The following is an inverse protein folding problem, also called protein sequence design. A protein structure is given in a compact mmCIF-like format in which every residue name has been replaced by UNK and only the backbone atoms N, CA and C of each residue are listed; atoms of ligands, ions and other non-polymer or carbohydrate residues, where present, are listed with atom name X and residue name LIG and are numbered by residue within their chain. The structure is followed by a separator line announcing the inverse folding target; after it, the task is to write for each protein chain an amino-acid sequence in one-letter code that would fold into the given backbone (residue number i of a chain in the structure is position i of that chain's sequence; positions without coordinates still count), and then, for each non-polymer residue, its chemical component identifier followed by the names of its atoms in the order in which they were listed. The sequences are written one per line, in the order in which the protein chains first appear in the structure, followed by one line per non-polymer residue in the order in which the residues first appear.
data_IF_629346987344
#
_entry.id   IF_629346987344
#
_cell.length_a   1.000
_cell.length_b   1.000
_cell.length_c   1.000
_cell.angle_alpha   90.00
_cell.angle_beta   90.00
_cell.angle_gamma   90.00
#
_symmetry.space_group_name_H-M   'P 1'
#
loop_
_entity.id
_entity.type
_entity.pdbx_description
1 polymer ?
#
# COMPACT_ATOMS: atom_id res chain seq x y z
N UNK A 1 29.87 31.80 39.09
CA UNK A 1 30.40 30.60 38.04
C UNK A 1 28.98 29.82 37.42
N UNK A 2 28.11 30.53 36.62
CA UNK A 2 27.30 29.59 36.42
C UNK A 2 27.33 29.13 35.35
N UNK A 3 26.92 27.97 35.32
CA UNK A 3 27.17 26.30 34.56
C UNK A 3 25.64 26.71 33.67
N UNK A 4 25.91 27.04 32.46
CA UNK A 4 25.16 26.89 31.12
C UNK A 4 24.81 25.32 30.85
N UNK A 5 23.77 25.06 30.79
CA UNK A 5 23.39 23.72 30.83
C UNK A 5 23.02 23.48 29.07
N UNK A 6 23.91 23.42 28.21
CA UNK A 6 23.19 23.63 26.05
C UNK A 6 22.21 22.03 26.34
N UNK A 7 21.02 22.53 26.75
CA UNK A 7 20.13 21.34 26.14
C UNK A 7 20.00 20.98 24.53
N UNK A 8 20.73 19.89 24.77
CA UNK A 8 20.88 19.28 22.95
C UNK A 8 19.48 18.61 22.50
N UNK A 9 18.47 19.45 21.73
CA UNK A 9 17.57 19.29 20.96
C UNK A 9 17.80 18.24 20.25
N UNK A 10 18.32 16.80 20.22
CA UNK A 10 18.04 16.04 19.40
C UNK A 10 16.90 16.09 18.54
N UNK A 11 16.56 16.52 17.45
CA UNK A 11 15.64 16.46 16.37
C UNK A 11 15.89 14.98 15.96
N UNK A 12 14.84 13.77 15.96
CA UNK A 12 14.58 12.66 15.45
C UNK A 12 14.16 12.62 14.31
N UNK A 13 14.82 12.72 13.22
CA UNK A 13 14.43 13.13 12.00
C UNK A 13 13.37 11.67 11.78
N UNK A 14 12.46 11.50 12.10
CA UNK A 14 11.26 10.47 12.13
C UNK A 14 11.36 9.79 10.42
N UNK A 15 12.27 8.93 9.73
CA UNK A 15 12.17 8.79 8.25
C UNK A 15 10.67 7.92 7.99
N UNK A 16 9.69 8.67 7.77
CA UNK A 16 8.31 8.11 7.54
C UNK A 16 8.55 7.63 5.88
N UNK A 17 7.90 6.12 6.02
CA UNK A 17 8.06 5.97 4.32
C UNK A 17 7.70 7.28 3.57
N UNK A 18 8.77 7.83 2.88
CA UNK A 18 7.56 8.90 1.98
C UNK A 18 7.60 8.00 0.42
N UNK A 19 6.08 8.38 0.37
CA UNK A 19 6.18 8.10 -1.48
C UNK A 19 6.42 9.36 -2.54
N UNK A 20 7.10 8.66 -3.64
CA UNK A 20 7.05 10.35 -4.23
C UNK A 20 6.64 10.53 -5.20
N UNK A 21 6.38 11.99 -5.97
CA UNK A 21 5.69 12.22 -6.36
C UNK A 21 7.06 12.75 -7.95
N UNK A 22 6.53 12.37 -8.91
CA UNK A 22 7.58 12.62 -10.14
C UNK A 22 7.50 13.84 -11.15
N UNK A 23 6.52 13.99 -10.67
CA UNK A 23 6.07 15.69 -11.66
C UNK A 23 6.64 16.74 -10.80
N UNK A 24 6.86 17.09 -9.44
CA UNK A 24 7.13 18.21 -9.01
C UNK A 24 8.54 18.87 -9.05
N UNK A 25 8.82 19.44 -10.04
CA UNK A 25 10.34 19.78 -9.73
C UNK A 25 11.35 19.17 -10.33
N UNK A 26 11.03 18.10 -10.32
CA UNK A 26 12.17 17.47 -10.80
C UNK A 26 12.84 17.50 -12.29
N UNK A 27 13.97 18.20 -12.86
CA UNK A 27 14.07 18.33 -14.61
C UNK A 27 13.94 17.21 -15.12
N UNK A 28 14.04 16.24 -14.57
CA UNK A 28 14.93 14.53 -15.20
C UNK A 28 13.52 13.87 -15.34
N UNK A 29 12.34 14.00 -15.18
CA UNK A 29 11.24 13.39 -15.71
C UNK A 29 10.54 13.91 -16.57
N UNK A 30 10.19 15.17 -16.33
CA UNK A 30 9.56 15.68 -17.41
C UNK A 30 8.14 15.30 -17.40
N UNK A 31 6.90 14.59 -16.17
CA UNK A 31 6.34 14.48 -16.05
C UNK A 31 5.19 15.16 -14.86
N UNK A 32 3.91 15.83 -15.46
CA UNK A 32 3.52 16.62 -14.33
C UNK A 32 2.93 15.89 -13.59
N UNK A 33 2.77 16.48 -12.63
CA UNK A 33 1.87 15.25 -11.29
C UNK A 33 0.65 15.04 -11.70
N UNK A 34 0.12 13.67 -12.25
CA UNK A 34 -0.80 12.64 -12.82
C UNK A 34 -2.04 12.63 -11.54
N UNK A 35 -1.70 12.89 -10.43
CA UNK A 35 -2.64 12.60 -9.54
C UNK A 35 -4.55 13.33 -9.82
N UNK A 36 -5.15 13.03 -9.82
CA UNK A 36 -6.55 13.52 -10.29
C UNK A 36 -7.48 13.14 -9.26
N UNK A 37 -9.06 13.84 -8.86
CA UNK A 37 -9.66 13.13 -7.96
C UNK A 37 -10.38 11.32 -8.90
N UNK A 38 -10.48 10.88 -7.30
CA UNK A 38 -10.38 9.30 -8.01
C UNK A 38 -12.51 9.44 -8.18
N UNK A 39 -12.80 8.64 -9.54
CA UNK A 39 -14.30 8.29 -9.53
C UNK A 39 -14.74 7.88 -8.16
N UNK A 40 -16.41 8.55 -8.31
CA UNK A 40 -16.74 8.10 -7.10
C UNK A 40 -16.77 6.31 -6.79
N UNK A 41 -16.86 5.80 -8.16
CA UNK A 41 -17.08 3.92 -8.39
C UNK A 41 -15.76 3.14 -7.53
N UNK A 42 -14.61 3.75 -7.86
CA UNK A 42 -13.50 3.21 -7.20
C UNK A 42 -13.10 3.76 -5.71
N UNK A 43 -13.33 5.16 -5.52
CA UNK A 43 -14.03 6.09 -3.82
C UNK A 43 -14.59 4.52 -3.05
N UNK A 44 -15.70 4.11 -3.86
CA UNK A 44 -16.30 2.47 -2.57
C UNK A 44 -15.55 1.86 -2.41
N UNK A 45 -14.56 1.44 -2.86
CA UNK A 45 -13.69 0.71 -2.37
C UNK A 45 -12.80 0.69 -1.99
N UNK A 46 -11.94 1.60 -1.72
CA UNK A 46 -10.96 2.27 -0.56
C UNK A 46 -11.37 3.26 0.40
N UNK A 47 -10.40 2.96 1.52
CA UNK A 47 -10.37 3.83 3.27
C UNK A 47 -9.16 3.95 3.35
N UNK A 48 -9.27 4.70 4.47
CA UNK A 48 -8.25 5.30 5.55
C UNK A 48 -7.90 4.22 6.86
N UNK A 49 -6.60 4.02 7.18
CA UNK A 49 -6.63 3.25 8.47
C UNK A 49 -5.63 4.46 9.21
N UNK A 50 -6.21 4.64 10.20
CA UNK A 50 -6.39 5.06 11.47
C UNK A 50 -5.28 4.33 12.71
N UNK A 51 -4.86 4.65 13.34
CA UNK A 51 -4.37 3.87 14.24
C UNK A 51 -3.65 4.83 15.72
N UNK A 52 -3.93 4.75 16.80
CA UNK A 52 -3.84 5.83 17.99
C UNK A 52 -3.77 6.97 17.86
N UNK A 53 -5.23 7.67 16.94
CA UNK A 53 -5.78 8.67 16.89
C UNK A 53 -4.94 9.42 15.40
N UNK A 54 -3.81 8.83 14.71
CA UNK A 54 -3.31 9.07 13.69
C UNK A 54 -3.48 8.44 12.37
N UNK A 55 -3.66 8.92 10.95
CA UNK A 55 -3.65 8.78 10.03
C UNK A 55 -2.56 7.77 9.53
N UNK A 56 -2.38 6.18 8.94
CA UNK A 56 -1.58 5.49 8.87
C UNK A 56 -1.31 5.22 7.27
N UNK A 57 -2.42 5.34 6.68
CA UNK A 57 -2.04 4.96 5.43
C UNK A 57 -3.73 4.37 4.69
N UNK A 58 -3.67 3.82 3.22
CA UNK A 58 -4.99 3.48 2.70
C UNK A 58 -5.37 1.88 2.96
N UNK A 59 -6.12 1.71 2.27
CA UNK A 59 -6.44 0.22 2.48
C UNK A 59 -7.53 -0.08 1.44
N UNK A 60 -7.74 -1.10 0.81
CA UNK A 60 -8.72 -1.71 -0.06
C UNK A 60 -9.79 -3.03 0.52
N UNK A 61 -10.94 -2.60 0.41
CA UNK A 61 -11.74 -3.73 0.31
C UNK A 61 -11.89 -4.73 -0.28
N UNK A 62 -11.69 -6.08 -0.21
CA UNK A 62 -11.28 -7.07 -1.11
C UNK A 62 -12.69 -7.87 -1.55
N UNK A 63 -12.71 -8.56 -2.73
CA UNK A 63 -14.03 -9.65 -2.56
C UNK A 63 -13.31 -11.16 -1.94
N UNK A 64 -14.18 -11.74 -1.33
CA UNK A 64 -13.79 -13.14 -0.91
C UNK A 64 -14.63 -13.87 -1.40
N UNK A 65 -14.15 -15.17 -1.45
CA UNK A 65 -15.22 -16.01 -2.25
C UNK A 65 -16.16 -16.34 -1.11
N UNK A 66 -15.83 -16.28 0.41
CA UNK A 66 -16.61 -17.04 1.25
C UNK A 66 -17.55 -15.63 2.13
N UNK A 67 -18.90 -16.30 2.10
CA UNK A 67 -19.90 -15.40 2.72
C UNK A 67 -19.72 -14.61 3.91
N UNK A 68 -18.28 -13.90 4.25
CA UNK A 68 -18.60 -13.29 5.69
C UNK A 68 -19.26 -12.63 6.52
N UNK A 69 -19.65 -12.27 7.62
CA UNK A 69 -20.21 -11.24 8.53
C UNK A 69 -19.58 -10.04 8.16
N UNK A 70 -18.05 -9.93 8.30
CA UNK A 70 -17.13 -8.78 8.20
C UNK A 70 -16.63 -8.90 6.37
N UNK A 71 -15.99 -7.92 6.20
CA UNK A 71 -14.94 -6.96 5.61
C UNK A 71 -13.60 -7.29 5.62
N UNK A 72 -12.89 -7.93 4.19
CA UNK A 72 -11.43 -8.19 4.50
C UNK A 72 -10.80 -7.07 3.88
N UNK A 73 -10.10 -6.07 4.16
CA UNK A 73 -9.71 -4.89 3.63
C UNK A 73 -7.97 -6.01 3.36
N UNK A 74 -7.32 -4.87 2.37
CA UNK A 74 -5.95 -5.30 1.96
C UNK A 74 -5.26 -4.16 2.19
N UNK A 75 -4.27 -4.30 2.81
CA UNK A 75 -3.27 -2.90 3.11
C UNK A 75 -1.12 -2.88 2.90
N UNK A 76 -0.82 -2.17 2.89
CA UNK A 76 0.85 -2.75 3.32
C UNK A 76 0.62 -2.49 4.80
N UNK A 77 1.73 -3.97 5.25
CA UNK A 77 1.96 -4.05 6.93
C UNK A 77 2.22 -2.80 7.47
N UNK A 78 3.29 -2.34 6.75
CA UNK A 78 3.82 -1.16 7.80
C UNK A 78 3.08 0.19 8.38
N UNK A 79 1.17 -0.16 7.29
CA UNK A 79 0.33 0.94 8.01
C UNK A 79 0.41 0.44 9.27
N UNK A 80 0.39 -0.29 9.81
CA UNK A 80 -0.58 -1.39 10.94
C UNK A 80 1.19 -0.91 11.81
N UNK A 81 2.08 -1.52 11.78
CA UNK A 81 3.07 -1.79 12.57
C UNK A 81 4.49 0.15 12.72
N UNK A 82 4.46 0.03 14.29
CA UNK A 82 5.74 1.28 13.85
C UNK A 82 7.30 0.49 13.55
N UNK A 83 7.55 1.46 12.63
CA UNK A 83 8.74 1.34 11.70
C UNK A 83 10.26 1.17 12.95
N UNK A 84 10.07 1.67 13.97
CA UNK A 84 11.35 1.95 14.96
C UNK A 84 11.35 1.04 15.61
N UNK A 85 10.10 0.22 15.99
CA UNK A 85 9.97 -0.62 17.37
C UNK A 85 9.08 -1.93 16.91
N UNK A 86 8.78 -2.07 15.67
CA UNK A 86 7.97 -3.20 14.72
C UNK A 86 6.27 -3.42 15.93
N UNK A 87 6.48 -2.67 16.80
CA UNK A 87 5.12 -3.21 18.11
C UNK A 87 3.71 -2.75 16.72
N UNK A 88 2.81 -3.77 16.89
CA UNK A 88 1.60 -2.99 16.11
C UNK A 88 0.96 -2.45 16.66
N UNK A 89 0.55 -1.00 16.30
CA UNK A 89 -0.38 -0.16 16.18
C UNK A 89 -1.24 -0.67 17.19
N UNK A 90 -1.79 0.33 18.49
CA UNK A 90 -3.41 0.56 19.19
C UNK A 90 -4.22 0.89 18.48
N UNK A 91 -5.54 0.59 18.84
CA UNK A 91 -6.79 1.15 18.74
C UNK A 91 -6.95 1.55 16.84
N UNK A 92 -6.47 0.80 16.29
CA UNK A 92 -6.20 0.39 14.70
C UNK A 92 -8.07 0.51 14.28
N UNK A 93 -8.23 1.41 13.68
CA UNK A 93 -9.75 1.09 12.73
C UNK A 93 -9.55 1.68 11.38
N UNK A 94 -10.36 1.27 10.38
CA UNK A 94 -10.80 1.32 8.93
C UNK A 94 -11.99 2.67 8.85
N UNK A 95 -11.80 3.25 8.16
CA UNK A 95 -12.68 4.32 7.70
C UNK A 95 -13.15 4.31 6.04
N UNK A 96 -13.62 3.53 5.86
CA UNK A 96 -14.59 4.20 4.72
C UNK A 96 -14.73 4.96 4.27
N UNK A 97 -14.54 5.61 2.78
CA UNK A 97 -14.45 7.23 2.41
C UNK A 97 -15.92 7.49 1.91
N UNK A 98 -16.78 6.27 2.40
CA UNK A 98 -18.12 6.60 2.35
C UNK A 98 -18.58 7.04 3.66
N UNK A 99 -17.94 8.08 4.41
CA UNK A 99 -17.93 8.94 5.71
C UNK A 99 -18.84 8.86 6.87
N UNK A 100 -19.79 8.09 5.95
CA UNK A 100 -21.53 7.97 7.00
C UNK A 100 -20.90 6.77 7.63
N UNK A 101 -20.04 6.04 7.41
CA UNK A 101 -20.20 4.31 8.21
C UNK A 101 -19.20 4.51 9.61
N UNK A 102 -18.63 6.51 9.52
CA UNK A 102 -17.55 6.02 10.87
C UNK A 102 -16.73 4.87 10.78
N UNK A 103 -15.58 4.59 11.57
CA UNK A 103 -14.39 4.08 11.66
C UNK A 103 -15.10 2.66 12.00
N UNK A 104 -14.26 1.49 11.30
CA UNK A 104 -14.75 0.15 11.74
C UNK A 104 -13.09 -0.58 12.12
N UNK A 105 -13.39 -1.02 13.39
CA UNK A 105 -12.60 -1.60 14.30
C UNK A 105 -11.80 -2.82 13.72
N UNK A 106 -10.35 -3.35 13.92
CA UNK A 106 -10.03 -4.86 13.67
C UNK A 106 -10.13 -5.95 14.43
N UNK A 107 -11.00 -6.69 13.75
CA UNK A 107 -11.08 -8.20 14.16
C UNK A 107 -9.99 -9.38 14.29
N UNK A 108 -8.95 -9.65 13.42
CA UNK A 108 -8.08 -9.65 13.38
C UNK A 108 -7.21 -9.14 12.39
N UNK A 109 -5.96 -10.07 12.12
CA UNK A 109 -4.78 -9.59 11.16
C UNK A 109 -4.30 -10.55 10.93
N UNK A 110 -3.97 -11.52 9.46
CA UNK A 110 -3.33 -12.31 8.88
C UNK A 110 -2.02 -12.82 9.29
N UNK A 111 -1.64 -13.41 9.45
CA UNK A 111 -0.41 -14.28 9.50
C UNK A 111 0.76 -13.28 8.31
N UNK A 112 1.91 -12.71 8.67
CA UNK A 112 3.00 -11.90 7.82
C UNK A 112 4.17 -11.93 8.14
N UNK A 113 5.32 -11.68 7.06
CA UNK A 113 6.82 -11.72 7.47
C UNK A 113 7.20 -10.35 7.86
N UNK A 114 6.56 -9.43 7.39
CA UNK A 114 7.41 -8.19 7.44
C UNK A 114 7.94 -7.91 9.06
N UNK A 115 9.33 -7.63 8.86
CA UNK A 115 9.76 -6.87 9.61
C UNK A 115 10.61 -5.40 9.60
N UNK A 116 10.04 -5.31 10.40
CA UNK A 116 10.13 -3.23 10.26
C UNK A 116 12.33 -2.84 10.75
N UNK A 117 12.82 -3.56 11.04
CA UNK A 117 13.98 -3.74 11.75
C UNK A 117 14.84 -4.25 10.67
N UNK A 118 14.41 -4.72 9.36
CA UNK A 118 15.18 -5.37 8.19
C UNK A 118 16.38 -4.31 8.01
N UNK A 119 17.34 -4.70 7.55
CA UNK A 119 18.29 -3.96 7.10
C UNK A 119 17.81 -4.30 5.26
N UNK A 120 17.72 -5.08 4.90
CA UNK A 120 17.16 -5.43 3.77
C UNK A 120 16.29 -5.05 3.26
N UNK A 121 16.15 -3.74 2.72
CA UNK A 121 14.75 -3.23 1.60
C UNK A 121 14.04 -4.07 1.12
N UNK A 122 14.75 -4.35 0.04
CA UNK A 122 13.92 -5.70 -0.66
C UNK A 122 12.97 -6.53 -0.14
N UNK A 123 13.55 -6.98 0.46
CA UNK A 123 13.03 -8.04 1.42
C UNK A 123 11.70 -7.80 2.77
N UNK A 124 12.15 -6.50 3.14
CA UNK A 124 11.19 -5.62 3.71
C UNK A 124 10.28 -5.37 2.87
N UNK A 125 10.24 -4.74 1.83
CA UNK A 125 9.23 -4.44 0.84
C UNK A 125 8.37 -5.76 0.53
N UNK A 126 9.12 -6.71 -0.17
CA UNK A 126 8.48 -8.11 -0.32
C UNK A 126 7.39 -8.65 0.47
N UNK A 127 7.48 -7.96 1.98
CA UNK A 127 7.33 -8.95 2.72
C UNK A 127 5.81 -7.64 3.50
N UNK A 128 5.84 -6.70 2.91
CA UNK A 128 5.03 -5.11 3.11
C UNK A 128 3.42 -5.50 3.03
N UNK A 129 3.11 -6.54 3.30
CA UNK A 129 1.19 -6.72 2.69
C UNK A 129 0.95 -7.36 4.21
N UNK A 130 -0.78 -7.21 4.14
CA UNK A 130 -1.40 -7.86 5.24
C UNK A 130 -2.91 -7.78 5.12
N UNK A 131 -3.28 -8.92 5.57
CA UNK A 131 -4.97 -8.96 5.60
C UNK A 131 -5.58 -8.72 6.46
N UNK A 132 -6.65 -7.49 6.58
CA UNK A 132 -7.54 -7.56 8.07
C UNK A 132 -8.91 -7.57 7.76
N UNK A 133 -9.20 -8.72 9.21
CA UNK A 133 -10.93 -8.76 9.02
C UNK A 133 -11.17 -7.42 10.01
N UNK A 134 -12.34 -6.97 9.50
CA UNK A 134 -13.23 -6.27 10.12
C UNK A 134 -14.00 -6.47 11.51
N UNK A 135 -14.36 -5.70 11.96
CA UNK A 135 -15.14 -5.73 13.11
C UNK A 135 -16.60 -6.67 12.50
N UNK A 136 -17.01 -5.95 11.40
CA UNK A 136 -18.59 -6.00 10.73
C UNK A 136 -17.92 -5.59 9.09
N UNK A 137 -19.33 -5.89 8.47
CA UNK A 137 -18.97 -5.62 6.99
C UNK A 137 -19.14 -4.05 6.92
N UNK A 138 -18.39 -3.52 6.06
CA UNK A 138 -17.90 -2.05 5.40
C UNK A 138 -18.88 -1.40 4.58
N UNK A 139 -19.89 -1.95 4.07
CA UNK A 139 -20.86 -2.05 2.80
C UNK A 139 -20.69 -1.06 1.97
N UNK A 140 -19.39 -1.79 1.16
CA UNK A 140 -18.70 -0.79 -0.11
C UNK A 140 -18.58 -1.61 -1.17
N UNK A 141 -17.93 -1.06 -2.29
CA UNK A 141 -17.62 -2.12 -3.14
C UNK A 141 -16.50 -2.69 -3.05
N UNK A 142 -16.28 -3.94 -3.22
CA UNK A 142 -14.87 -4.61 -3.36
C UNK A 142 -14.50 -4.96 -4.63
N UNK A 143 -12.67 -4.94 -4.84
CA UNK A 143 -11.90 -5.00 -6.00
C UNK A 143 -11.73 -6.51 -5.40
N UNK A 144 -11.38 -7.26 -6.97
CA UNK A 144 -10.73 -8.44 -6.76
C UNK A 144 -9.55 -8.17 -6.98
N UNK A 145 -9.09 -9.61 -6.40
CA UNK A 145 -7.38 -9.81 -6.43
C UNK A 145 -7.23 -10.37 -8.37
N UNK A 146 -5.84 -9.98 -8.48
CA UNK A 146 -5.62 -10.44 -9.84
C UNK A 146 -5.32 -12.14 -9.53
N UNK A 147 -5.40 -12.76 -10.49
CA UNK A 147 -5.21 -14.00 -11.16
C UNK A 147 -3.35 -14.02 -10.90
N UNK A 148 -2.50 -15.27 -10.72
CA UNK A 148 -1.48 -15.26 -10.61
C UNK A 148 -0.48 -15.07 -12.09
N UNK A 149 -1.22 -15.44 -13.11
CA UNK A 149 -0.56 -15.60 -14.66
C UNK A 149 -1.11 -13.98 -15.04
N UNK A 150 -1.43 -13.08 -14.58
CA UNK A 150 -1.51 -11.87 -15.78
C UNK A 150 -0.21 -11.62 -15.81
N UNK A 151 -0.04 -11.52 -17.08
CA UNK A 151 1.16 -10.85 -18.02
C UNK A 151 1.27 -9.33 -17.58
N UNK A 152 2.69 -8.46 -17.60
CA UNK A 152 2.88 -7.56 -17.38
C UNK A 152 1.89 -6.30 -18.01
N UNK A 153 2.06 -5.70 -17.09
CA UNK A 153 0.95 -4.58 -16.85
C UNK A 153 1.26 -3.31 -17.10
N UNK A 154 2.17 -2.80 -18.38
CA UNK A 154 2.68 -1.69 -18.39
C UNK A 154 1.59 -0.28 -18.16
N UNK A 155 0.47 -0.76 -18.05
CA UNK A 155 -0.06 0.77 -18.31
C UNK A 155 -1.07 0.88 -16.78
N UNK A 156 -0.81 0.95 -15.73
CA UNK A 156 -1.41 1.22 -14.43
C UNK A 156 -1.98 2.29 -13.56
N UNK A 157 -3.10 2.32 -12.77
CA UNK A 157 -3.16 3.22 -11.56
C UNK A 157 -3.07 3.09 -10.14
N UNK A 158 -2.94 3.89 -9.41
CA UNK A 158 -2.64 4.03 -7.91
C UNK A 158 -3.41 4.76 -7.43
N UNK A 159 -4.66 4.41 -6.67
CA UNK A 159 -5.73 4.70 -5.56
C UNK A 159 -4.76 5.12 -4.02
N UNK A 160 -4.96 6.01 -3.40
CA UNK A 160 -4.27 6.49 -2.55
C UNK A 160 -4.80 7.83 -2.04
N UNK A 161 -4.65 7.68 -0.59
CA UNK A 161 -4.90 9.43 0.22
C UNK A 161 -3.62 9.76 -0.24
N UNK A 162 -3.85 10.90 0.02
CA UNK A 162 -2.44 11.88 0.07
C UNK A 162 -2.28 12.76 0.82
N UNK A 163 -1.33 13.11 1.93
CA UNK A 163 -1.59 14.05 3.02
C UNK A 163 -1.25 15.64 2.62
N UNK A 164 -0.80 15.79 1.63
CA UNK A 164 -0.74 16.93 1.21
C UNK A 164 -2.40 17.47 0.74
N UNK A 165 -2.46 16.69 -0.25
CA UNK A 165 -4.10 17.25 -0.69
C UNK A 165 -5.24 16.95 0.33
N UNK A 166 -5.02 15.86 1.14
CA UNK A 166 -5.88 15.29 2.42
C UNK A 166 -7.47 14.47 1.74
N UNK A 167 -7.10 13.85 0.28
CA UNK A 167 -7.71 12.99 -0.19
C UNK A 167 -7.54 12.17 -0.66
N UNK A 168 -8.27 10.78 -1.10
CA UNK A 168 -7.49 10.10 -2.14
C UNK A 168 -8.07 10.08 -3.39
N UNK A 169 -6.94 10.03 -3.63
CA UNK A 169 -6.66 10.22 -5.50
C UNK A 169 -6.46 9.54 -6.17
N UNK A 170 -6.39 9.46 -7.72
CA UNK A 170 -6.17 8.30 -8.67
C UNK A 170 -4.66 8.94 -9.55
N UNK A 171 -4.09 8.38 -8.87
CA UNK A 171 -3.19 8.62 -9.63
C UNK A 171 -2.88 7.92 -11.03
N UNK A 172 -3.04 8.50 -12.73
CA UNK A 172 -3.08 7.34 -13.66
C UNK A 172 -1.85 7.97 -14.69
N UNK A 173 -2.40 6.98 -15.68
CA UNK A 173 -1.11 6.98 -16.81
C UNK A 173 0.10 6.77 -16.80
N UNK A 174 0.10 6.17 -15.05
CA UNK A 174 1.53 5.62 -14.82
C UNK A 174 2.02 4.09 -15.32
N UNK A 175 3.09 4.15 -15.19
CA UNK A 175 4.13 2.80 -16.03
C UNK A 175 4.12 1.62 -14.29
N UNK A 176 3.85 0.77 -14.93
CA UNK A 176 4.58 -0.63 -13.52
C UNK A 176 5.84 -1.15 -14.54
N UNK A 177 6.97 -1.53 -14.17
CA UNK A 177 7.88 -2.06 -14.23
C UNK A 177 8.30 -3.15 -13.42
N UNK A 178 8.44 -4.05 -14.29
CA UNK A 178 8.55 -5.67 -13.42
C UNK A 178 9.77 -5.55 -13.23
N UNK A 179 10.53 -5.66 -11.95
CA UNK A 179 11.78 -5.73 -11.44
C UNK A 179 12.30 -6.66 -11.65
N UNK A 180 11.89 -7.85 -12.02
CA UNK A 180 12.91 -9.02 -12.63
C UNK A 180 13.35 -10.19 -11.17
N UNK A 181 14.09 -10.37 -11.76
CA UNK A 181 14.76 -11.20 -11.64
C UNK A 181 15.99 -10.72 -10.46
N UNK A 182 16.23 -9.35 -10.86
CA UNK A 182 17.03 -8.50 -10.53
C UNK A 182 17.23 -7.58 -9.28
N UNK A 183 15.60 -7.67 -9.06
CA UNK A 183 15.76 -6.74 -7.46
C UNK A 183 14.67 -8.24 -7.07
N UNK A 184 13.36 -8.41 -7.22
CA UNK A 184 12.55 -8.89 -7.05
C UNK A 184 11.14 -9.63 -7.74
N UNK A 185 10.95 -10.72 -7.85
CA UNK A 185 10.10 -10.90 -9.04
C UNK A 185 8.54 -10.57 -7.96
N UNK A 186 8.84 -10.30 -6.38
CA UNK A 186 7.51 -10.23 -5.74
C UNK A 186 7.00 -8.66 -6.18
N UNK A 187 7.82 -7.88 -6.44
CA UNK A 187 7.73 -6.79 -6.44
C UNK A 187 7.57 -5.54 -8.42
N UNK A 188 6.45 -5.20 -8.17
CA UNK A 188 6.02 -4.49 -8.90
C UNK A 188 6.75 -2.68 -9.01
N UNK A 189 7.95 -2.65 -9.56
CA UNK A 189 8.08 -0.50 -9.95
C UNK A 189 7.51 0.01 -10.71
N UNK A 190 7.16 1.66 -9.94
CA UNK A 190 6.13 2.17 -10.98
C UNK A 190 6.38 3.20 -10.30
N UNK A 191 5.98 4.73 -11.40
CA UNK A 191 6.17 6.36 -11.25
C UNK A 191 4.67 6.71 -10.92
N UNK A 192 3.70 5.96 -10.71
CA UNK A 192 2.78 6.47 -9.96
C UNK A 192 3.10 7.42 -8.95
N UNK A 193 2.63 8.51 -9.26
CA UNK A 193 2.33 10.02 -8.02
C UNK A 193 1.89 9.85 -6.79
N UNK A 194 2.57 9.56 -5.69
CA UNK A 194 2.48 9.29 -4.63
C UNK A 194 2.78 10.12 -3.53
N UNK A 195 2.13 10.30 -2.50
CA UNK A 195 2.43 11.50 -0.77
C UNK A 195 2.01 10.13 0.29
N UNK A 196 2.51 10.66 1.16
CA UNK A 196 2.25 9.88 2.40
C UNK A 196 0.97 9.66 2.66
N UNK A 197 0.47 8.79 2.91
CA UNK A 197 -0.58 7.97 3.19
C UNK A 197 -0.65 7.48 2.39
N UNK A 198 -0.61 7.67 0.84
CA UNK A 198 -0.66 6.72 -0.17
C UNK A 198 -0.81 5.14 0.50
N UNK A 199 0.63 4.87 0.82
CA UNK A 199 1.10 3.53 1.51
C UNK A 199 -0.35 2.16 1.85
N UNK A 200 0.16 1.21 1.60
CA UNK A 200 -1.59 0.44 1.08
C UNK A 200 -2.58 0.15 0.11
N UNK A 201 -2.48 2.05 -0.80
CA UNK A 201 -2.92 1.53 -1.58
C UNK A 201 -3.04 0.76 -2.95
N UNK A 202 -4.24 0.65 -3.41
CA UNK A 202 -4.24 -0.74 -4.49
C UNK A 202 -3.50 -0.44 -5.80
N UNK A 203 -2.54 -0.61 -6.65
CA UNK A 203 -2.42 -1.04 -7.84
C UNK A 203 -3.35 -1.84 -8.71
N UNK A 204 -4.27 -0.84 -9.94
CA UNK A 204 -4.60 -1.69 -10.29
C UNK A 204 -4.48 -1.63 -12.06
N UNK A 205 -5.13 -2.22 -12.98
CA UNK A 205 -4.50 -2.14 -14.09
C UNK A 205 -5.51 -1.05 -14.55
N UNK A 206 -4.99 0.03 -15.60
CA UNK A 206 -6.12 0.90 -16.55
C UNK A 206 -6.76 0.54 -17.65
N UNK A 207 -6.95 -0.99 -18.14
CA UNK A 207 -7.22 -1.60 -19.19
C UNK A 207 -8.37 -2.01 -18.96
N UNK A 208 -8.85 -2.20 -17.46
CA UNK A 208 -9.90 -3.11 -17.36
C UNK A 208 -11.08 -1.64 -17.09
N UNK A 209 -11.90 -1.86 -17.30
CA UNK A 209 -13.52 -1.58 -17.06
C UNK A 209 -13.54 -1.10 -15.28
N UNK A 210 -13.79 -0.01 -15.21
CA UNK A 210 -14.07 0.43 -13.91
C UNK A 210 -14.96 -0.32 -12.89
N UNK A 211 -16.26 -1.52 -13.19
CA UNK A 211 -16.74 -1.94 -12.90
C UNK A 211 -15.88 -3.98 -12.57
N UNK A 212 -14.69 -3.97 -13.27
CA UNK A 212 -14.02 -5.21 -13.42
C UNK A 212 -12.55 -5.40 -12.59
N UNK A 213 -12.20 -3.88 -12.21
CA UNK A 213 -11.37 -3.36 -11.57
C UNK A 213 -10.48 -4.57 -10.38
N UNK A 214 -9.28 -5.23 -10.92
CA UNK A 214 -8.67 -6.15 -10.13
C UNK A 214 -7.14 -5.37 -9.64
N UNK A 215 -6.75 -5.56 -8.46
CA UNK A 215 -6.27 -5.31 -7.77
C UNK A 215 -5.10 -6.44 -7.96
N UNK A 216 -3.78 -5.63 -8.58
CA UNK A 216 -2.37 -6.41 -9.45
C UNK A 216 -1.27 -6.06 -8.24
N UNK A 217 -1.35 -5.55 -7.34
CA UNK A 217 0.05 -5.23 -6.62
C UNK A 217 -0.55 -3.94 -5.20
N UNK A 218 0.01 -3.69 -3.81
CA UNK A 218 -0.47 -2.91 -3.43
C UNK A 218 0.84 -2.12 -3.27
N UNK A 219 0.41 -0.57 -3.37
CA UNK A 219 1.36 -0.17 -2.89
C UNK A 219 2.31 0.37 -1.41
N UNK A 220 3.52 0.08 -1.50
CA UNK A 220 4.49 0.10 -0.32
C UNK A 220 5.22 1.42 -0.22
N UNK A 221 5.44 2.24 -1.23
CA UNK A 221 6.75 3.50 -0.92
C UNK A 221 6.92 3.59 -1.60
N UNK A 222 8.10 4.00 -1.45
CA UNK A 222 9.81 4.60 -2.28
C UNK A 222 11.05 3.97 -2.24
N UNK A 223 11.25 2.98 -3.39
CA UNK A 223 12.62 2.78 -2.83
C UNK A 223 13.78 3.95 -3.54
N UNK A 224 14.91 4.11 -3.04
CA UNK A 224 16.01 4.60 -3.08
C UNK A 224 16.64 4.15 -4.17
N UNK A 225 17.26 4.66 -5.24
CA UNK A 225 18.04 4.06 -6.41
C UNK A 225 19.36 3.39 -5.74
N UNK A 226 20.15 3.64 -4.57
CA UNK A 226 21.25 3.08 -4.31
C UNK A 226 20.67 1.72 -3.68
N UNK A 227 19.77 1.34 -3.83
CA UNK A 227 19.45 0.11 -2.94
C UNK A 227 19.23 -1.06 -4.33
N UNK A 228 19.38 -0.66 -5.43
CA UNK A 228 19.35 -1.53 -6.17
C UNK A 228 20.19 -0.92 -7.86
N UNK A 229 21.29 -1.42 -8.47
CA UNK A 229 21.73 -1.36 -9.75
C UNK A 229 20.52 -0.49 -10.77
N UNK A 230 20.15 0.33 -11.37
CA UNK A 230 19.69 0.40 -12.40
C UNK A 230 20.16 0.15 -13.80
N UNK A 231 21.48 -0.61 -14.04
CA UNK A 231 21.58 -1.18 -15.39
C UNK A 231 21.02 -2.24 -15.41
N UNK A 232 20.02 -3.09 -14.37
CA UNK A 232 19.31 -3.98 -14.42
C UNK A 232 17.74 -3.77 -14.33
N UNK A 233 17.43 -3.06 -14.37
CA UNK A 233 15.90 -2.71 -14.64
C UNK A 233 15.54 -2.55 -16.41
N UNK A 234 14.04 -3.01 -16.56
CA UNK A 234 13.67 -3.74 -18.11
C UNK A 234 14.42 -2.83 -19.16
N UNK A 235 15.30 -3.42 -20.18
CA UNK A 235 15.70 -3.20 -21.13
C UNK A 235 15.39 -1.98 -22.01
N UNK A 236 15.88 -0.84 -21.31
CA UNK A 236 15.01 0.49 -22.32
C UNK A 236 14.72 1.69 -20.75
N UNK A 237 14.54 1.14 -19.93
CA UNK A 237 14.13 2.02 -18.67
C UNK A 237 15.79 2.64 -18.50
N UNK A 238 15.78 3.88 -18.50
CA UNK A 238 16.44 5.02 -17.87
C UNK A 238 16.77 5.59 -16.88
N UNK A 239 16.94 4.64 -15.77
CA UNK A 239 16.55 5.28 -14.30
C UNK A 239 17.97 5.82 -13.82
N UNK A 240 17.63 7.07 -13.78
CA UNK A 240 19.02 8.04 -13.03
C UNK A 240 19.20 7.66 -11.60
N UNK A 241 20.35 7.48 -11.61
CA UNK A 241 21.15 7.08 -10.27
C UNK A 241 20.43 7.60 -9.17
N UNK A 242 19.97 8.80 -9.84
CA UNK A 242 19.53 9.86 -8.11
C UNK A 242 17.91 9.74 -7.72
N UNK A 243 17.17 9.06 -9.14
CA UNK A 243 15.87 8.68 -8.71
C UNK A 243 15.34 7.66 -7.54
N UNK A 244 14.24 8.27 -7.49
CA UNK A 244 13.22 7.25 -6.62
C UNK A 244 12.22 7.02 -6.95
N UNK A 245 12.50 5.37 -6.90
CA UNK A 245 11.25 4.95 -7.81
C UNK A 245 10.25 4.37 -6.43
N UNK A 246 8.80 4.33 -7.16
CA UNK A 246 7.87 3.70 -6.13
C UNK A 246 7.61 2.15 -5.96
N UNK A 247 7.46 1.69 -5.17
CA UNK A 247 7.61 -0.16 -5.13
C UNK A 247 6.11 -0.62 -4.78
N UNK A 248 5.12 -1.71 -4.94
CA UNK A 248 4.23 -2.64 -4.64
C UNK A 248 4.23 -3.74 -4.82
N UNK A 249 3.88 -4.37 -3.90
CA UNK A 249 3.61 -5.71 -3.77
C UNK A 249 3.18 -6.47 -4.30
N UNK A 250 3.11 -7.42 -5.47
CA UNK A 250 2.37 -8.37 -6.61
C UNK A 250 1.48 -9.28 -5.83
N UNK A 251 -0.07 -9.30 -6.14
CA UNK A 251 -0.80 -10.02 -5.88
C UNK A 251 -0.38 -11.63 -7.14
N UNK A 252 0.35 -12.72 -6.07
CA UNK A 252 1.22 -13.69 -6.36
C UNK A 252 0.69 -14.56 -5.53
N UNK A 253 0.44 -16.00 -6.20
CA UNK A 253 -0.21 -17.56 -5.78
C UNK A 253 0.54 -17.92 -4.38
N UNK A 254 1.55 -17.20 -3.80
CA UNK A 254 1.77 -17.29 -1.91
C UNK A 254 1.05 -16.36 -1.45
N UNK A 255 0.61 -15.29 -1.70
CA UNK A 255 0.12 -14.17 -1.25
C UNK A 255 -1.83 -14.66 -1.18
N UNK A 256 -2.27 -15.40 -2.16
CA UNK A 256 -3.27 -15.84 -2.49
C UNK A 256 -3.58 -16.77 -1.61
N UNK A 257 -2.72 -17.80 -0.91
CA UNK A 257 -2.49 -19.18 -0.27
C UNK A 257 -2.86 -18.26 1.31
N UNK A 258 -1.84 -17.32 1.39
CA UNK A 258 -1.93 -16.67 2.84
C UNK A 258 -3.30 -16.09 2.98
N UNK A 259 -4.21 -15.70 1.92
CA UNK A 259 -5.36 -15.41 2.16
C UNK A 259 -6.64 -16.12 2.35
N UNK A 260 -6.34 -17.72 1.69
CA UNK A 260 -6.82 -18.69 1.95
C UNK A 260 -6.92 -19.18 3.28
N UNK A 261 -5.52 -19.19 3.64
CA UNK A 261 -5.20 -19.66 5.48
C UNK A 261 -5.96 -18.67 6.12
N UNK A 262 -6.12 -17.50 5.97
CA UNK A 262 -6.72 -16.40 6.77
C UNK A 262 -7.90 -16.31 6.49
N UNK A 263 -8.87 -16.51 5.35
CA UNK A 263 -10.18 -17.32 5.31
C UNK A 263 -10.37 -18.36 6.45
N UNK A 264 -9.16 -19.32 6.11
CA UNK A 264 -9.83 -20.81 6.82
C UNK A 264 -9.69 -20.84 8.49
N UNK A 265 -9.06 -19.35 8.97
CA UNK A 265 -8.89 -18.68 10.71
C UNK A 265 -10.28 -18.59 10.94
N UNK A 266 -10.40 -17.28 10.35
CA UNK A 266 -11.64 -16.50 10.48
C UNK A 266 -13.06 -17.32 10.68
N UNK A 267 -13.01 -18.58 9.55
CA UNK A 267 -14.19 -19.43 9.59
C UNK A 267 -14.53 -19.98 10.76
N UNK A 268 -13.32 -20.75 11.54
CA UNK A 268 -13.21 -21.34 12.33
C UNK A 268 -13.09 -20.38 13.75
N UNK A 269 -12.38 -19.62 14.19
CA UNK A 269 -12.18 -19.24 15.08
C UNK A 269 -13.22 -17.95 15.54
N UNK A 270 -13.59 -17.40 14.42
CA UNK A 270 -14.94 -16.37 14.45
C UNK A 270 -16.45 -16.93 13.16
N UNK A 271 -16.92 -17.69 13.89
CA UNK A 271 -17.93 -18.60 13.67
C UNK A 271 -18.76 -17.40 13.41
N UNK A 272 -19.47 -17.18 12.34
CA UNK A 272 -20.46 -16.08 11.55
C UNK A 272 -21.84 -16.43 12.93
N UNK A 273 -22.15 -15.40 13.89
CA UNK A 273 -23.30 -15.01 14.57
C UNK A 273 -24.29 -15.05 13.75
N UNK A 274 -24.71 -16.58 13.93
CA UNK A 274 -26.86 -16.75 13.23
C UNK A 274 -27.17 -16.05 13.94
#
# INVERSE_FOLDING_TARGET
MIKRLFLFFLFLLSVTAQSAIFGDGNPHNGVEDQRKNAPKKLLRSVGTIFCDGGLRGTATHIKTALRQDRSIILTAAHVLFDQKTGALFQQCHYRPENRRLGGIGFAAISKHQYNPASKNKIRQAETDIVFVALKKKAYQKSLNLAKPNNTVINTIQLLGYNADSQTISLSDNCTGFESGSFVSEQLLLHNCDAHSGASGGPIISATEHDDNKTIIAVHGGTLMSATFSTDNLVAGAKVDPEQWINQARIIDKALLNRLAEFLAYLAKDFPSQK
#
